data_IF_933760170202
#
_entry.id   IF_933760170202
#
_cell.length_a   1.000
_cell.length_b   1.000
_cell.length_c   1.000
_cell.angle_alpha   90.00
_cell.angle_beta   90.00
_cell.angle_gamma   90.00
#
_symmetry.space_group_name_H-M   'P 1'
#
loop_
_entity.id
_entity.type
_entity.pdbx_description
1 polymer ?
#
# COMPACT_ATOMS: atom_id res chain seq x y z
N UNK A 1 -0.46 -13.26 3.89
CA UNK A 1 0.21 -13.04 5.47
C UNK A 1 -0.30 -13.36 6.83
N UNK A 2 0.10 -14.04 7.28
CA UNK A 2 -0.56 -14.33 9.44
C UNK A 2 -0.84 -12.75 9.52
N UNK A 3 -2.03 -12.24 10.66
CA UNK A 3 -2.19 -11.01 11.27
C UNK A 3 -1.23 -11.07 12.02
N UNK A 4 -0.35 -10.01 12.21
CA UNK A 4 0.92 -9.86 13.04
C UNK A 4 0.60 -10.00 14.23
N UNK A 5 -0.39 -10.34 14.86
CA UNK A 5 -0.56 -11.17 16.02
C UNK A 5 0.00 -12.11 16.38
N UNK A 6 0.18 -12.92 15.75
CA UNK A 6 0.35 -14.41 15.10
C UNK A 6 1.69 -15.02 14.82
N UNK A 7 2.42 -13.73 14.77
CA UNK A 7 3.71 -13.17 14.07
C UNK A 7 4.55 -14.82 14.65
N UNK A 8 5.56 -15.61 14.11
CA UNK A 8 6.82 -15.98 15.24
C UNK A 8 8.05 -15.30 14.37
N UNK A 9 9.21 -16.09 14.68
CA UNK A 9 10.28 -15.05 14.53
C UNK A 9 10.53 -14.64 13.10
N UNK A 10 10.09 -15.97 12.05
CA UNK A 10 10.68 -15.80 10.30
C UNK A 10 9.91 -15.03 10.22
N UNK A 11 8.49 -15.27 10.54
CA UNK A 11 7.39 -13.69 9.55
C UNK A 11 7.93 -12.71 10.15
N UNK A 12 8.74 -12.20 11.36
CA UNK A 12 9.10 -10.67 11.45
C UNK A 12 10.12 -10.52 10.68
N UNK A 13 11.48 -11.55 10.82
CA UNK A 13 12.51 -11.48 10.05
C UNK A 13 12.01 -11.00 8.27
N UNK A 14 11.25 -11.56 8.09
CA UNK A 14 10.64 -12.13 6.22
C UNK A 14 9.89 -10.42 6.39
N UNK A 15 9.17 -10.19 7.10
CA UNK A 15 8.55 -8.84 7.47
C UNK A 15 9.77 -7.81 7.24
N UNK A 16 10.39 -7.67 8.28
CA UNK A 16 11.66 -6.25 8.08
C UNK A 16 12.35 -6.28 7.24
N UNK A 17 12.65 -7.82 6.19
CA UNK A 17 13.54 -7.74 5.31
C UNK A 17 12.48 -6.91 3.92
N UNK A 18 11.09 -7.20 4.16
CA UNK A 18 10.69 -6.88 3.02
C UNK A 18 10.11 -5.20 3.09
N UNK A 19 10.28 -4.97 3.93
CA UNK A 19 10.33 -3.25 4.63
C UNK A 19 11.37 -2.84 3.99
N UNK A 20 12.47 -3.60 4.60
CA UNK A 20 13.93 -2.76 4.02
C UNK A 20 14.06 -2.40 2.66
N UNK A 21 13.82 -3.66 1.84
CA UNK A 21 14.10 -3.61 0.62
C UNK A 21 12.99 -2.57 0.04
N UNK A 22 11.61 -2.48 0.34
CA UNK A 22 10.65 -2.13 -0.29
C UNK A 22 10.62 -0.55 -0.33
N UNK A 23 11.22 -0.05 1.24
CA UNK A 23 11.50 1.24 1.08
C UNK A 23 12.98 1.88 1.17
N UNK A 24 13.99 0.96 0.57
CA UNK A 24 15.46 1.09 0.39
C UNK A 24 16.35 1.70 1.90
N UNK A 25 15.57 1.17 2.70
CA UNK A 25 15.77 1.61 4.30
C UNK A 25 17.26 0.51 4.54
N UNK A 26 18.47 0.61 5.21
CA UNK A 26 19.29 0.34 5.79
C UNK A 26 18.85 -0.23 7.22
N UNK A 27 18.09 -1.17 7.26
CA UNK A 27 17.75 -1.93 8.47
C UNK A 27 19.22 -2.99 8.53
N UNK A 28 19.68 -2.96 10.08
CA UNK A 28 20.35 -3.94 10.81
C UNK A 28 19.98 -5.21 11.21
N UNK A 29 20.23 -6.15 10.08
CA UNK A 29 19.59 -7.57 10.56
C UNK A 29 19.56 -7.84 12.22
N UNK A 30 20.64 -7.51 12.75
CA UNK A 30 20.49 -7.93 14.20
C UNK A 30 19.62 -6.90 15.16
N UNK A 31 19.04 -5.54 15.15
CA UNK A 31 18.05 -4.61 15.72
C UNK A 31 16.73 -5.50 16.20
N UNK A 32 16.87 -6.52 15.75
CA UNK A 32 15.10 -7.16 16.13
C UNK A 32 15.42 -8.74 16.07
N UNK A 33 16.49 -9.29 16.00
CA UNK A 33 16.54 -10.54 15.86
C UNK A 33 16.28 -11.37 17.17
N UNK A 34 16.31 -11.22 18.37
CA UNK A 34 16.05 -11.50 19.76
C UNK A 34 14.21 -11.06 19.71
N UNK A 35 13.71 -10.82 18.46
CA UNK A 35 12.33 -10.72 18.91
C UNK A 35 11.69 -11.96 18.17
N UNK A 36 11.02 -12.80 18.99
CA UNK A 36 10.31 -14.51 18.49
C UNK A 36 9.23 -13.86 18.10
N UNK A 37 8.13 -13.18 18.44
CA UNK A 37 6.85 -13.20 18.49
C UNK A 37 5.81 -11.89 18.34
N UNK A 38 4.80 -11.71 17.28
CA UNK A 38 4.23 -11.02 17.04
C UNK A 38 3.10 -10.23 18.39
N UNK A 39 3.25 -11.24 19.02
CA UNK A 39 2.75 -10.41 20.77
C UNK A 39 3.75 -9.89 21.13
N UNK A 40 5.02 -10.15 21.42
CA UNK A 40 6.37 -8.90 21.82
C UNK A 40 6.19 -7.99 21.40
N UNK A 41 6.55 -7.90 19.32
CA UNK A 41 5.89 -6.66 19.00
C UNK A 41 5.26 -6.12 19.46
N UNK A 42 3.59 -5.98 19.63
CA UNK A 42 2.69 -5.34 19.90
C UNK A 42 3.16 -4.51 20.88
N UNK A 43 3.34 -5.06 22.27
CA UNK A 43 3.77 -4.50 23.56
C UNK A 43 4.29 -3.61 22.94
N UNK A 44 6.13 -3.38 22.72
CA UNK A 44 6.98 -2.61 22.61
C UNK A 44 6.59 -1.37 22.32
N UNK A 45 6.84 0.22 22.56
CA UNK A 45 6.68 1.38 23.02
C UNK A 45 7.81 1.78 21.39
N UNK A 46 7.63 2.90 21.58
CA UNK A 46 7.83 3.77 20.35
C UNK A 46 9.62 4.07 20.49
N UNK A 47 10.06 4.11 21.40
CA UNK A 47 11.02 4.53 22.08
C UNK A 47 12.14 3.07 22.23
N UNK A 48 11.49 1.90 22.42
CA UNK A 48 11.80 0.54 22.70
C UNK A 48 12.40 0.19 20.82
N UNK A 49 11.47 0.69 20.08
CA UNK A 49 11.89 0.46 18.64
C UNK A 49 13.15 1.97 17.76
N UNK A 50 13.23 3.25 18.23
CA UNK A 50 14.00 4.07 18.42
C UNK A 50 15.35 3.29 19.20
N UNK A 51 15.20 3.02 20.35
CA UNK A 51 16.72 2.49 20.95
C UNK A 51 16.97 1.19 20.00
N UNK A 52 16.46 0.70 19.15
CA UNK A 52 16.60 -0.50 18.81
C UNK A 52 17.59 -0.04 16.79
N UNK A 53 16.86 0.71 16.70
CA UNK A 53 17.05 1.61 15.19
C UNK A 53 16.49 3.05 15.29
N UNK A 54 17.72 3.93 15.67
CA UNK A 54 17.52 5.39 15.53
C UNK A 54 17.07 6.30 14.55
N UNK A 55 16.90 5.56 12.89
CA UNK A 55 16.67 6.24 12.36
C UNK A 55 14.98 5.35 11.94
N UNK A 56 14.87 4.72 11.92
CA UNK A 56 13.24 4.03 11.35
C UNK A 56 12.63 3.51 12.39
N UNK A 57 13.12 2.80 13.49
CA UNK A 57 12.08 3.11 15.05
C UNK A 57 10.70 3.45 14.89
N UNK A 58 11.03 4.26 14.98
CA UNK A 58 9.59 5.18 14.92
C UNK A 58 8.46 5.09 13.82
N UNK A 59 9.33 4.78 12.61
CA UNK A 59 8.58 4.62 11.52
C UNK A 59 7.99 3.54 11.53
N UNK A 60 8.42 2.26 11.60
CA UNK A 60 8.28 1.09 12.29
C UNK A 60 7.30 0.65 12.80
N UNK A 61 7.43 1.26 14.21
CA UNK A 61 6.67 1.30 15.40
C UNK A 61 5.23 1.67 14.89
N UNK A 62 5.12 2.68 14.15
CA UNK A 62 3.68 3.49 13.87
C UNK A 62 3.06 2.55 12.35
N UNK A 63 3.99 1.62 11.61
CA UNK A 63 3.87 1.08 10.78
C UNK A 63 3.25 -0.30 11.50
N UNK A 64 3.78 -1.17 12.29
CA UNK A 64 3.39 -1.43 13.30
C UNK A 64 1.80 -1.53 14.08
N UNK A 65 1.79 -0.77 14.44
CA UNK A 65 0.88 0.17 15.16
C UNK A 65 -0.78 -0.08 14.49
N UNK A 66 -0.23 0.43 13.37
CA UNK A 66 -1.34 0.55 12.20
C UNK A 66 -1.54 -0.58 11.79
N UNK A 67 -0.78 -2.14 11.72
CA UNK A 67 -1.22 -3.03 11.23
C UNK A 67 -1.89 -3.96 12.05
N UNK A 68 -1.66 -3.67 13.16
CA UNK A 68 -2.06 -4.20 14.78
C UNK A 68 -3.61 -3.57 15.26
N UNK A 69 -3.72 -2.26 15.02
CA UNK A 69 -4.76 -1.16 14.64
C UNK A 69 -5.73 -1.80 14.19
N UNK A 70 -5.74 -2.37 12.81
CA UNK A 70 -6.60 -2.54 12.01
C UNK A 70 -6.92 -3.77 12.35
N UNK A 71 -6.98 -5.12 12.96
CA UNK A 71 -6.90 -6.25 13.57
C UNK A 71 -7.82 -6.17 14.90
N UNK A 72 -7.71 -4.83 15.53
CA UNK A 72 -8.58 -4.52 16.96
C UNK A 72 -9.85 -3.83 16.85
N UNK A 73 -9.95 -2.88 15.40
CA UNK A 73 -10.78 -2.18 15.09
C UNK A 73 -12.18 -3.60 14.50
N UNK A 74 -12.18 -4.70 14.37
CA UNK A 74 -12.70 -5.57 14.09
C UNK A 74 -13.42 -6.30 15.38
N UNK A 75 -12.77 -6.15 16.73
CA UNK A 75 -13.25 -6.77 17.83
C UNK A 75 -13.70 -5.82 19.04
N UNK A 76 -14.02 -4.73 18.61
CA UNK A 76 -14.94 -3.71 19.50
C UNK A 76 -15.79 -3.42 18.63
N UNK A 77 -17.16 -4.14 18.95
CA UNK A 77 -18.57 -3.40 18.97
C UNK A 77 -19.04 -2.45 20.34
N UNK A 78 -18.95 -1.75 20.25
CA UNK A 78 -19.89 -0.35 20.55
C UNK A 78 -20.28 0.87 19.95
N UNK A 79 -21.88 1.41 19.77
CA UNK A 79 -21.54 1.99 19.19
C UNK A 79 -21.17 3.49 19.16
N UNK A 80 -21.03 5.00 18.21
CA UNK A 80 -21.76 6.11 18.50
C UNK A 80 -21.68 6.65 17.05
N UNK A 81 -22.58 6.86 16.44
CA UNK A 81 -23.20 7.39 15.48
C UNK A 81 -22.90 8.65 14.23
N UNK A 82 -22.10 7.73 13.23
CA UNK A 82 -22.62 9.21 11.67
C UNK A 82 -22.55 8.67 10.79
N UNK A 83 -23.53 8.26 9.73
CA UNK A 83 -24.18 7.26 8.97
C UNK A 83 -22.35 7.53 8.00
N UNK A 84 -22.14 5.97 7.64
CA UNK A 84 -21.69 5.24 6.66
C UNK A 84 -22.12 4.43 6.04
N UNK A 85 -22.14 4.36 4.60
CA UNK A 85 -23.03 3.35 3.66
C UNK A 85 -22.09 2.58 3.31
N UNK A 86 -21.20 1.61 4.30
CA UNK A 86 -20.98 0.27 3.46
C UNK A 86 -20.43 -0.78 5.17
N UNK A 87 -21.52 -1.90 5.15
CA UNK A 87 -21.69 -2.60 5.82
C UNK A 87 -20.13 -3.73 6.44
N UNK A 88 -20.06 -4.26 7.14
CA UNK A 88 -19.11 -5.07 7.87
C UNK A 88 -18.62 -6.17 6.51
N UNK A 89 -19.56 -6.93 5.98
CA UNK A 89 -19.72 -7.84 4.71
C UNK A 89 -18.86 -7.50 3.94
N UNK A 90 -19.55 -6.40 3.43
CA UNK A 90 -18.57 -5.89 2.12
C UNK A 90 -17.05 -5.76 2.23
N UNK A 91 -16.40 -5.37 3.43
CA UNK A 91 -14.78 -5.40 4.11
C UNK A 91 -14.42 -6.50 3.85
N UNK A 92 -15.15 -7.86 4.26
CA UNK A 92 -14.15 -8.89 3.93
C UNK A 92 -14.09 -9.82 2.60
N UNK A 93 -15.42 -9.50 2.25
CA UNK A 93 -15.83 -9.64 0.37
C UNK A 93 -14.25 -8.42 -0.51
N UNK A 94 -14.19 -7.11 -0.01
CA UNK A 94 -13.36 -6.62 -0.34
C UNK A 94 -12.06 -6.88 -0.12
N UNK A 95 -11.58 -7.41 1.20
CA UNK A 95 -10.10 -7.95 1.48
C UNK A 95 -9.88 -9.19 1.02
N UNK A 96 -10.95 -10.35 0.86
CA UNK A 96 -11.01 -11.49 0.10
C UNK A 96 -10.38 -10.92 -1.77
N UNK A 97 -11.41 -10.24 -2.18
CA UNK A 97 -11.57 -9.82 -3.70
C UNK A 97 -9.63 -9.52 -4.08
N UNK A 98 -9.32 -8.26 -3.07
CA UNK A 98 -7.87 -7.80 -3.18
C UNK A 98 -6.92 -8.76 -3.04
N UNK A 99 -7.33 -9.69 -2.18
CA UNK A 99 -6.01 -10.62 -1.23
C UNK A 99 -5.48 -11.31 -2.69
N UNK A 100 -6.97 -11.79 -3.21
CA UNK A 100 -6.79 -12.87 -4.19
C UNK A 100 -6.17 -12.43 -5.49
N UNK A 101 -6.07 -10.91 -5.42
CA UNK A 101 -6.51 -10.23 -6.83
C UNK A 101 -4.57 -10.03 -7.16
N UNK A 102 -3.56 -9.28 -5.74
CA UNK A 102 -3.03 -8.79 -5.98
C UNK A 102 -1.36 -10.57 -5.25
N UNK A 103 -2.13 -11.40 -4.65
CA UNK A 103 -1.32 -12.40 -3.90
C UNK A 103 -0.90 -11.57 -2.85
N UNK A 104 -1.43 -10.47 -2.25
CA UNK A 104 -0.17 -9.54 -1.71
C UNK A 104 -1.22 -9.00 -0.34
N UNK A 105 -1.07 -9.01 0.90
CA UNK A 105 -1.86 -8.81 1.82
C UNK A 105 -2.01 -7.32 1.65
N UNK A 106 -3.79 -6.92 2.31
CA UNK A 106 -3.46 -5.70 1.85
C UNK A 106 -2.72 -3.91 3.06
N UNK A 107 -2.40 -4.80 3.77
CA UNK A 107 -1.33 -4.47 4.66
C UNK A 107 0.16 -4.25 4.25
N UNK A 108 0.32 -4.82 3.24
CA UNK A 108 1.45 -4.33 2.24
C UNK A 108 1.56 -2.91 1.20
N UNK A 109 -0.16 -3.50 0.81
CA UNK A 109 -0.96 -1.83 -0.21
C UNK A 109 -0.62 -0.62 0.60
N UNK A 110 -1.40 -0.95 1.53
CA UNK A 110 -2.00 0.15 2.39
C UNK A 110 -0.55 0.87 2.49
N UNK A 111 0.18 0.58 2.52
CA UNK A 111 1.87 1.35 3.15
C UNK A 111 2.19 1.70 1.15
N UNK A 112 2.15 1.43 -0.05
CA UNK A 112 2.30 1.90 -1.20
C UNK A 112 1.89 3.17 -1.79
N UNK A 113 2.81 3.88 -1.80
CA UNK A 113 2.82 5.10 -2.51
C UNK A 113 1.65 4.91 -3.84
N UNK A 114 0.60 6.09 -4.00
CA UNK A 114 -0.38 5.87 -5.47
C UNK A 114 0.21 5.83 -6.81
N UNK A 115 1.52 6.05 -7.09
CA UNK A 115 2.56 6.22 -8.38
C UNK A 115 2.39 4.48 -8.47
N UNK A 116 2.84 3.96 -7.33
CA UNK A 116 3.37 2.54 -6.97
C UNK A 116 1.89 1.61 -7.11
N UNK A 117 0.94 1.92 -6.71
CA UNK A 117 -0.29 1.33 -6.52
C UNK A 117 -0.95 1.51 -8.02
N UNK A 118 -0.77 2.86 -8.76
CA UNK A 118 -1.72 2.69 -10.11
C UNK A 118 -0.59 1.73 -10.89
N UNK A 119 0.67 1.85 -10.93
CA UNK A 119 1.74 0.55 -11.75
C UNK A 119 1.19 -0.57 -11.58
N UNK A 120 0.97 -1.29 -10.25
CA UNK A 120 0.54 -1.89 -9.67
C UNK A 120 -0.64 -2.95 -10.04
N UNK A 121 -1.89 -1.93 -10.32
CA UNK A 121 -3.68 -2.21 -10.75
C UNK A 121 -2.92 -2.27 -12.24
N UNK A 122 -2.04 -1.70 -12.80
CA UNK A 122 -1.95 -1.67 -14.55
C UNK A 122 -1.70 -3.10 -14.86
N UNK A 123 -1.12 -3.81 -13.81
CA UNK A 123 -0.44 -5.21 -14.19
C UNK A 123 -0.92 -6.16 -14.48
N UNK A 124 -2.49 -5.62 -13.61
CA UNK A 124 -3.27 -6.84 -13.45
C UNK A 124 -4.08 -6.62 -13.98
N UNK A 125 -5.05 -8.09 -14.35
CA UNK A 125 -6.17 -7.97 -15.52
C UNK A 125 -7.72 -7.78 -15.08
N UNK A 126 -7.92 -7.30 -13.55
CA UNK A 126 -8.75 -7.04 -13.53
C UNK A 126 -9.08 -5.67 -13.41
N UNK A 127 -8.09 -5.08 -13.42
CA UNK A 127 -8.26 -3.78 -13.23
C UNK A 127 -7.69 -3.18 -14.72
N UNK A 128 -6.87 -3.88 -15.44
CA UNK A 128 -6.65 -3.56 -16.84
C UNK A 128 -7.31 -4.29 -18.12
N UNK A 129 -8.33 -4.01 -18.82
CA UNK A 129 -8.35 -2.56 -19.30
C UNK A 129 -9.57 -1.89 -18.42
N UNK A 130 -10.28 -2.70 -17.83
CA UNK A 130 -11.88 -1.65 -17.09
C UNK A 130 -11.83 -0.79 -16.31
N UNK A 131 -10.90 -0.72 -15.72
CA UNK A 131 -10.87 0.73 -14.49
C UNK A 131 -9.36 1.51 -14.65
N UNK A 132 -8.39 0.82 -15.09
CA UNK A 132 -7.08 1.45 -15.45
C UNK A 132 -6.60 0.77 -17.12
N UNK A 133 -5.85 1.76 -17.80
CA UNK A 133 -5.69 0.83 -19.13
C UNK A 133 -4.21 1.35 -19.92
N UNK A 134 -3.26 0.52 -20.00
CA UNK A 134 -2.22 0.91 -20.82
C UNK A 134 -2.29 1.25 -22.08
N UNK A 135 -2.19 2.69 -22.85
CA UNK A 135 -2.32 3.04 -23.78
C UNK A 135 -1.11 2.88 -24.85
N UNK A 136 -0.04 3.18 -23.85
CA UNK A 136 0.93 2.49 -24.48
C UNK A 136 2.45 1.99 -23.35
N UNK A 137 2.14 1.03 -22.63
CA UNK A 137 2.91 0.12 -22.00
C UNK A 137 4.74 0.46 -22.09
N UNK A 138 5.11 0.41 -23.22
CA UNK A 138 6.71 0.70 -23.75
C UNK A 138 6.80 2.29 -23.30
N UNK A 139 6.00 3.09 -23.33
CA UNK A 139 6.45 4.47 -23.07
C UNK A 139 5.91 4.82 -21.61
N UNK A 140 5.29 4.21 -20.97
CA UNK A 140 4.45 4.42 -19.25
C UNK A 140 3.36 5.03 -19.54
N UNK A 141 2.51 5.02 -20.77
CA UNK A 141 1.42 6.14 -20.56
C UNK A 141 0.06 4.76 -20.61
N UNK A 142 -0.81 5.67 -19.91
CA UNK A 142 -2.02 4.72 -19.26
C UNK A 142 -3.19 5.96 -19.40
N UNK A 143 -4.45 5.76 -18.70
CA UNK A 143 -5.70 6.13 -18.82
C UNK A 143 -6.63 5.25 -17.63
N UNK A 144 -6.88 6.18 -16.90
CA UNK A 144 -8.14 6.32 -16.07
C UNK A 144 -9.41 5.95 -17.10
N UNK A 145 -10.30 4.53 -16.91
CA UNK A 145 -11.32 4.29 -17.81
C UNK A 145 -12.21 4.49 -16.44
N UNK A 146 -12.15 3.97 -15.23
CA UNK A 146 -13.06 4.36 -14.20
C UNK A 146 -12.43 4.93 -13.10
N UNK A 147 -12.21 6.22 -12.88
CA UNK A 147 -11.52 7.16 -12.43
C UNK A 147 -12.16 6.99 -10.83
N UNK A 148 -13.60 7.33 -10.66
CA UNK A 148 -13.83 6.95 -9.31
C UNK A 148 -13.97 5.67 -8.52
N UNK A 149 -14.42 5.06 -9.64
CA UNK A 149 -13.90 3.21 -8.58
C UNK A 149 -12.72 3.45 -8.39
N UNK A 150 -11.38 3.68 -9.46
CA UNK A 150 -9.95 3.83 -8.95
C UNK A 150 -10.23 4.48 -7.49
N UNK A 151 -10.70 5.89 -7.84
CA UNK A 151 -10.26 6.48 -6.25
C UNK A 151 -10.59 6.09 -4.69
N UNK A 152 -12.16 5.18 -5.30
CA UNK A 152 -12.66 4.00 -4.38
C UNK A 152 -11.82 3.18 -3.95
N UNK A 153 -11.18 2.65 -5.00
CA UNK A 153 -9.85 1.26 -4.31
C UNK A 153 -9.04 1.88 -3.43
N UNK A 154 -8.33 3.00 -3.73
CA UNK A 154 -7.57 3.44 -3.10
C UNK A 154 -7.46 4.37 -2.07
N UNK A 155 -8.79 5.01 -1.86
CA UNK A 155 -9.47 5.31 -0.25
C UNK A 155 -9.27 3.88 0.93
N UNK A 156 -10.30 2.92 0.31
CA UNK A 156 -10.10 2.30 0.97
C UNK A 156 -9.01 1.64 1.15
N UNK A 157 -7.55 1.22 0.49
CA UNK A 157 -6.31 1.08 0.93
C UNK A 157 -5.42 2.42 2.08
N UNK A 158 -6.47 3.25 2.39
CA UNK A 158 -5.64 4.29 3.02
C UNK A 158 -6.93 4.86 4.18
N UNK A 159 -7.60 3.69 4.78
CA UNK A 159 -8.90 4.11 5.53
C UNK A 159 -9.64 5.47 5.09
N UNK A 160 -9.63 5.87 4.29
CA UNK A 160 -10.40 7.25 3.66
C UNK A 160 -11.43 6.97 2.58
N UNK A 161 -12.69 6.66 3.59
CA UNK A 161 -13.84 6.46 2.75
C UNK A 161 -14.56 7.76 1.71
N UNK A 162 -13.67 8.90 2.32
CA UNK A 162 -14.37 10.19 1.29
C UNK A 162 -13.10 10.35 0.59
N UNK A 163 -12.57 9.17 -0.09
CA UNK A 163 -11.40 9.59 -1.48
C UNK A 163 -12.35 9.82 -2.43
N UNK A 164 -12.35 10.70 -3.37
CA UNK A 164 -12.54 10.57 -4.54
C UNK A 164 -11.58 10.85 -5.58
N UNK A 165 -11.89 10.92 -7.28
CA UNK A 165 -11.27 11.45 -8.06
C UNK A 165 -10.31 12.90 -8.18
N UNK A 166 -11.61 13.98 -7.99
CA UNK A 166 -10.87 14.90 -7.61
C UNK A 166 -9.76 14.78 -6.55
N UNK A 167 -9.96 14.60 -5.35
CA UNK A 167 -8.55 14.23 -4.45
C UNK A 167 -7.58 13.52 -5.07
N UNK A 168 -7.77 12.07 -5.33
CA UNK A 168 -6.80 11.47 -5.91
C UNK A 168 -5.99 12.23 -7.22
N UNK A 169 -5.96 13.10 -7.99
CA UNK A 169 -5.91 13.77 -9.03
C UNK A 169 -4.98 14.97 -8.32
N UNK A 170 -5.47 15.78 -7.65
CA UNK A 170 -4.31 16.48 -6.57
C UNK A 170 -3.25 15.90 -6.31
N UNK A 171 -3.22 14.54 -5.97
CA UNK A 171 -1.71 13.89 -5.49
C UNK A 171 -0.86 13.50 -6.83
N UNK A 172 -1.74 13.46 -7.73
CA UNK A 172 -1.55 13.25 -9.24
C UNK A 172 -0.26 14.43 -9.83
N UNK A 173 -1.21 15.37 -9.32
CA UNK A 173 -0.49 16.60 -9.67
C UNK A 173 0.81 16.95 -8.80
N UNK A 174 1.03 16.71 -7.53
CA UNK A 174 2.05 17.06 -7.16
C UNK A 174 3.25 16.11 -7.43
N UNK A 175 3.09 14.87 -8.52
CA UNK A 175 4.12 14.48 -8.87
C UNK A 175 4.90 14.91 -9.97
N UNK A 176 4.45 15.57 -10.64
CA UNK A 176 4.73 17.04 -11.77
C UNK A 176 6.42 16.85 -11.76
N UNK A 177 6.43 17.84 -10.79
CA UNK A 177 7.64 18.55 -10.52
C UNK A 177 8.79 17.60 -9.94
N UNK A 178 8.36 16.03 -9.24
CA UNK A 178 8.75 15.51 -9.09
C UNK A 178 9.11 14.12 -9.77
N UNK A 179 8.72 15.04 -11.23
CA UNK A 179 9.05 14.26 -12.59
C UNK A 179 8.92 12.37 -12.59
N UNK A 180 7.69 11.56 -11.74
CA UNK A 180 7.25 10.47 -11.30
C UNK A 180 6.56 10.62 -12.67
N UNK A 181 5.93 11.16 -12.57
CA UNK A 181 4.00 11.51 -13.76
C UNK A 181 4.20 12.39 -14.49
N UNK A 182 3.72 12.63 -16.21
CA UNK A 182 2.96 13.79 -15.97
C UNK A 182 1.74 13.98 -16.51
N UNK A 183 1.06 15.09 -16.81
CA UNK A 183 -0.24 14.82 -17.20
C UNK A 183 -0.23 14.82 -19.25
N UNK A 184 -0.42 13.84 -19.85
CA UNK A 184 -0.69 14.02 -21.14
C UNK A 184 -1.63 15.18 -22.01
N UNK A 185 -0.93 16.37 -22.35
CA UNK A 185 -1.64 17.10 -23.00
C UNK A 185 -2.99 17.11 -23.99
N UNK A 186 -3.65 18.02 -23.91
CA UNK A 186 -5.11 17.56 -25.09
C UNK A 186 -6.17 15.99 -24.77
N UNK A 187 -5.36 15.06 -23.38
CA UNK A 187 -6.18 13.88 -23.48
C UNK A 187 -6.82 14.21 -22.10
N UNK A 188 -7.89 13.81 -22.07
CA UNK A 188 -8.48 13.26 -20.45
C UNK A 188 -8.17 12.03 -19.93
N UNK A 189 -7.62 12.56 -18.74
CA UNK A 189 -7.29 11.18 -17.91
C UNK A 189 -6.50 10.07 -18.77
N UNK A 190 -5.55 11.32 -18.88
CA UNK A 190 -4.04 10.77 -19.51
C UNK A 190 -2.71 10.88 -18.80
N UNK A 191 -2.00 10.21 -18.37
CA UNK A 191 -1.35 10.22 -17.69
C UNK A 191 0.12 9.10 -18.51
N UNK A 192 1.33 9.72 -17.48
CA UNK A 192 2.76 8.90 -18.34
C UNK A 192 3.65 9.21 -17.17
N UNK A 193 3.73 7.79 -17.15
CA UNK A 193 5.25 7.73 -16.01
C UNK A 193 6.63 8.12 -16.61
N UNK A 194 6.97 9.14 -16.13
CA UNK A 194 8.69 9.82 -16.48
C UNK A 194 9.45 8.62 -16.12
N UNK A 195 10.73 8.73 -16.67
CA UNK A 195 12.17 7.89 -15.99
C UNK A 195 12.66 8.97 -15.59
N UNK A 196 13.81 8.31 -14.52
CA UNK A 196 14.01 6.67 -14.37
C UNK A 196 12.98 6.28 -13.83
N UNK A 197 11.84 6.52 -13.17
CA UNK A 197 11.06 6.30 -12.25
C UNK A 197 10.05 4.91 -12.66
N UNK A 198 9.72 5.05 -14.21
CA UNK A 198 8.89 3.67 -14.81
C UNK A 198 10.14 3.01 -14.67
N UNK A 199 11.17 3.02 -15.15
CA UNK A 199 12.23 1.67 -15.69
C UNK A 199 12.24 1.22 -13.61
N UNK A 200 12.29 1.72 -12.83
CA UNK A 200 12.32 1.75 -11.76
C UNK A 200 10.78 0.14 -11.23
N UNK A 201 9.75 1.06 -11.41
CA UNK A 201 8.37 0.38 -11.12
C UNK A 201 9.11 -1.53 -12.13
N UNK A 202 8.67 -0.80 -13.25
CA UNK A 202 9.27 -2.22 -13.65
C UNK A 202 10.30 -3.27 -13.58
N UNK A 203 11.73 -2.46 -12.89
CA UNK A 203 11.90 -3.90 -12.09
C UNK A 203 11.85 -4.07 -11.24
N UNK A 204 10.85 -3.78 -9.78
CA UNK A 204 10.22 -3.73 -8.68
C UNK A 204 9.51 -4.53 -8.62
N UNK A 205 8.38 -4.96 -9.87
CA UNK A 205 7.28 -5.53 -9.83
C UNK A 205 7.32 -6.72 -10.59
N UNK A 206 8.55 -6.95 -11.59
CA UNK A 206 8.89 -8.31 -11.94
C UNK A 206 9.52 -9.07 -11.38
N UNK A 207 10.65 -8.56 -9.71
CA UNK A 207 10.93 -9.34 -9.16
C UNK A 207 10.34 -10.45 -7.99
N UNK A 208 8.62 -9.99 -7.77
CA UNK A 208 7.43 -10.92 -7.39
C UNK A 208 7.28 -12.19 -7.87
N UNK A 209 7.29 -12.69 -9.34
CA UNK A 209 6.86 -13.45 -9.90
C UNK A 209 8.32 -14.57 -9.71
N UNK A 210 9.00 -15.16 -8.85
CA UNK A 210 9.80 -15.85 -9.09
C UNK A 210 9.43 -16.50 -7.44
#
# INVERSE_FOLDING_TARGET
MKPPKYWNKDDIQNWMSYIAKVYDITLESKNFEDITSGKQLKKMTSKEFQQRDFIYGDWIHNMLKKMFDQVTSLNSGTSKDTLSPFTSKNEDKFNSFFSNLFNENLCTMSLLPLYAFIYAALKHSLFNPKILRWENEKSGTFQFIDPEKFAKLWGLTKNNNNMNYEKLSRSLRHYYPKRILKRVGGKRLIYQFLEPYFTYLKRKVNFSSH
#
